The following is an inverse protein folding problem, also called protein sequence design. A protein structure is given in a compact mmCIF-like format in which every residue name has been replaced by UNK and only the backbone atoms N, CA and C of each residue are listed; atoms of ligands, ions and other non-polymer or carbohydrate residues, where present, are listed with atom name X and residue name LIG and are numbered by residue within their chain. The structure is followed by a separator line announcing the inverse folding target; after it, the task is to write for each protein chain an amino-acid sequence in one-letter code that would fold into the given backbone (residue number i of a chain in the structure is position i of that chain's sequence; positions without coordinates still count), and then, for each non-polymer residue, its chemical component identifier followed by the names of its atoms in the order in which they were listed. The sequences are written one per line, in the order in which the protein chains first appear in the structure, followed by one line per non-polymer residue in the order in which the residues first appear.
data_IF_016264014626
#
_entry.id   IF_016264014626
#
_cell.length_a   1.000
_cell.length_b   1.000
_cell.length_c   1.000
_cell.angle_alpha   90.00
_cell.angle_beta   90.00
_cell.angle_gamma   90.00
#
_symmetry.space_group_name_H-M   'P 1'
#
loop_
_entity.id
_entity.type
_entity.pdbx_description
1 polymer ?
#
# COMPACT_ATOMS: atom_id res chain seq x y z
N UNK A 1 22.35 18.40 26.04
CA UNK A 1 23.22 17.44 25.57
C UNK A 1 23.60 16.93 24.26
N UNK A 2 22.52 16.29 23.90
CA UNK A 2 22.57 15.36 22.49
C UNK A 2 22.15 16.53 21.92
N UNK A 3 21.47 17.40 21.59
CA UNK A 3 20.74 18.59 20.90
C UNK A 3 22.24 19.49 20.93
N UNK A 4 22.61 19.32 21.66
CA UNK A 4 24.24 20.32 21.15
C UNK A 4 25.59 20.01 20.39
N UNK A 5 25.17 18.75 19.56
CA UNK A 5 25.89 18.14 19.00
C UNK A 5 26.11 18.88 17.91
N UNK A 6 26.88 18.62 16.65
CA UNK A 6 26.93 18.73 15.57
C UNK A 6 25.55 17.90 14.81
N UNK A 7 24.92 18.79 13.53
CA UNK A 7 23.80 18.01 13.18
C UNK A 7 24.19 16.74 12.22
N UNK A 8 24.93 16.80 11.60
CA UNK A 8 26.08 15.54 11.19
C UNK A 8 25.83 14.51 12.22
N UNK A 9 26.62 14.33 13.71
CA UNK A 9 26.46 13.66 14.69
C UNK A 9 25.36 13.53 14.99
N UNK A 10 24.23 14.08 15.24
CA UNK A 10 22.52 14.26 15.31
C UNK A 10 22.34 13.02 14.17
N UNK A 11 22.78 13.28 13.13
CA UNK A 11 21.71 12.14 12.02
C UNK A 11 22.60 11.09 12.14
N UNK A 12 23.57 10.87 12.07
CA UNK A 12 24.48 9.96 11.94
C UNK A 12 23.76 8.75 12.99
N UNK A 13 23.43 9.40 14.19
CA UNK A 13 23.02 8.52 15.83
C UNK A 13 21.70 7.95 15.27
N UNK A 14 20.84 8.98 14.67
CA UNK A 14 19.02 8.12 14.23
C UNK A 14 19.45 7.42 12.68
N UNK A 15 20.56 7.05 11.86
CA UNK A 15 20.71 6.69 10.90
C UNK A 15 21.17 5.36 11.73
N UNK A 16 22.39 5.25 12.69
CA UNK A 16 22.65 3.93 13.64
C UNK A 16 21.54 2.68 13.89
N UNK A 17 21.06 4.04 14.53
CA UNK A 17 19.44 3.21 15.54
C UNK A 17 18.47 4.27 14.93
N UNK A 18 17.93 3.59 13.98
CA UNK A 18 16.49 4.42 13.76
C UNK A 18 15.10 4.05 14.45
N UNK A 19 15.58 2.88 15.13
CA UNK A 19 14.06 2.12 16.09
C UNK A 19 13.85 3.36 17.63
N UNK A 20 15.29 4.21 17.92
CA UNK A 20 15.73 4.81 19.10
C UNK A 20 14.65 6.05 19.08
N UNK A 21 14.20 5.93 20.63
CA UNK A 21 13.04 6.36 21.01
C UNK A 21 13.42 7.91 20.85
N UNK A 22 14.94 8.65 20.46
CA UNK A 22 15.08 9.94 20.45
C UNK A 22 13.94 10.91 19.47
N UNK A 23 13.34 10.40 18.89
CA UNK A 23 11.90 11.15 18.15
C UNK A 23 11.32 11.44 19.17
N UNK A 24 10.34 11.06 20.12
CA UNK A 24 10.14 10.90 21.45
C UNK A 24 10.42 11.96 22.29
N UNK A 25 11.52 12.43 22.51
CA UNK A 25 12.16 12.89 23.24
C UNK A 25 12.35 14.85 23.26
N UNK A 26 12.10 15.28 21.78
CA UNK A 26 11.81 16.32 21.41
C UNK A 26 11.27 16.93 20.14
N UNK A 27 10.17 17.72 19.44
CA UNK A 27 10.18 18.04 18.47
C UNK A 27 11.48 18.57 17.53
N UNK A 28 12.73 19.08 18.01
CA UNK A 28 13.74 18.81 16.88
C UNK A 28 14.10 17.56 16.47
N UNK A 29 14.69 16.65 17.58
CA UNK A 29 14.61 15.28 17.01
C UNK A 29 13.66 14.62 15.95
N UNK A 30 12.22 15.02 16.14
CA UNK A 30 11.29 14.50 15.55
C UNK A 30 11.02 15.36 13.85
N UNK A 31 11.78 16.18 14.02
CA UNK A 31 12.02 17.15 12.95
C UNK A 31 12.98 16.24 11.69
N UNK A 32 13.78 16.07 12.64
CA UNK A 32 15.28 15.51 12.07
C UNK A 32 15.18 14.25 11.71
N UNK A 33 13.66 13.32 12.17
CA UNK A 33 13.45 12.29 11.75
C UNK A 33 12.14 11.81 10.54
N UNK A 34 11.95 12.69 10.67
CA UNK A 34 11.38 13.38 9.00
C UNK A 34 12.00 13.05 7.68
N UNK A 35 12.81 14.21 8.24
CA UNK A 35 13.41 14.44 7.07
C UNK A 35 14.56 13.94 6.47
N UNK A 36 14.89 12.64 7.39
CA UNK A 36 15.67 11.15 7.31
C UNK A 36 14.66 10.50 6.57
N UNK A 37 13.68 10.36 6.00
CA UNK A 37 12.87 9.73 5.38
C UNK A 37 12.97 10.11 4.00
N UNK A 38 13.07 11.72 3.57
CA UNK A 38 13.04 12.30 1.96
C UNK A 38 14.82 11.61 1.78
N UNK A 39 16.12 11.70 2.67
CA UNK A 39 16.68 11.09 2.21
C UNK A 39 17.06 9.76 1.70
N UNK A 40 15.99 8.62 2.95
CA UNK A 40 15.49 7.51 2.46
C UNK A 40 14.96 7.19 1.18
N UNK A 41 14.17 8.34 0.54
CA UNK A 41 13.85 7.81 -0.70
C UNK A 41 14.73 8.41 -1.67
N UNK A 42 15.70 9.00 -2.10
CA UNK A 42 16.63 9.46 -2.85
C UNK A 42 17.35 8.65 -2.65
N UNK A 43 17.73 7.83 -1.74
CA UNK A 43 18.82 7.12 -1.10
C UNK A 43 18.11 5.25 -2.06
N UNK A 44 17.23 5.22 -1.88
CA UNK A 44 16.25 3.89 -2.12
C UNK A 44 16.08 3.87 -3.27
N UNK A 45 15.51 5.19 -3.82
CA UNK A 45 14.16 5.18 -5.13
C UNK A 45 15.38 5.66 -6.20
N UNK A 46 16.31 6.53 -5.79
CA UNK A 46 16.58 7.14 -7.24
C UNK A 46 15.86 8.99 -7.16
N UNK A 47 16.78 9.77 -7.75
CA UNK A 47 16.31 11.41 -7.92
C UNK A 47 15.36 11.28 -8.60
N UNK A 48 15.24 10.33 -10.00
CA UNK A 48 13.75 10.65 -10.28
C UNK A 48 12.39 10.74 -10.06
N UNK A 49 12.44 10.01 -8.82
CA UNK A 49 11.36 9.68 -8.15
C UNK A 49 10.58 11.23 -7.48
N UNK A 50 11.66 12.15 -7.23
CA UNK A 50 10.89 13.37 -7.30
C UNK A 50 10.00 13.89 -7.92
N UNK A 51 10.53 14.08 -9.70
CA UNK A 51 9.61 14.43 -10.73
C UNK A 51 8.14 13.43 -10.63
N UNK A 52 8.19 12.30 -10.56
CA UNK A 52 6.77 10.72 -10.14
C UNK A 52 6.01 11.70 -8.74
N UNK A 53 6.65 12.05 -8.16
CA UNK A 53 6.09 12.67 -6.70
C UNK A 53 5.32 13.93 -7.10
N UNK A 54 5.72 14.75 -7.78
CA UNK A 54 5.51 15.93 -8.37
C UNK A 54 4.11 15.97 -8.95
N UNK A 55 3.96 15.08 -9.95
CA UNK A 55 2.97 14.71 -10.86
C UNK A 55 1.93 13.72 -10.27
N UNK A 56 1.94 13.25 -9.14
CA UNK A 56 1.15 12.44 -8.30
C UNK A 56 0.35 13.40 -7.04
N UNK A 57 1.25 14.60 -6.57
CA UNK A 57 0.72 15.20 -6.15
C UNK A 57 -1.00 15.87 -5.77
N UNK A 58 -1.60 15.63 -6.51
CA UNK A 58 -3.19 15.51 -6.63
C UNK A 58 -3.73 14.63 -5.58
N UNK A 59 -3.40 13.56 -5.82
CA UNK A 59 -3.66 12.12 -5.71
C UNK A 59 -3.16 11.90 -4.50
N UNK A 60 -1.66 11.67 -3.97
CA UNK A 60 -1.41 12.29 -2.78
C UNK A 60 -1.33 12.60 -1.55
N UNK A 61 -1.82 14.24 -1.89
CA UNK A 61 -2.14 15.12 -1.03
C UNK A 61 -3.74 14.87 -0.01
N UNK A 62 -4.77 14.68 -1.10
CA UNK A 62 -5.81 14.05 0.37
C UNK A 62 -5.65 12.51 0.40
N UNK A 63 -4.57 11.79 -0.02
CA UNK A 63 -4.90 10.51 0.56
C UNK A 63 -3.76 10.72 2.06
N UNK A 64 -2.70 11.81 2.21
CA UNK A 64 -2.23 11.78 3.27
C UNK A 64 -2.72 12.51 4.38
N UNK A 65 -3.50 13.66 3.63
CA UNK A 65 -4.60 14.30 4.35
C UNK A 65 -5.36 13.73 5.25
N UNK A 66 -6.12 12.85 4.79
CA UNK A 66 -7.02 11.62 5.28
C UNK A 66 -6.47 10.98 6.76
N UNK A 67 -5.12 10.56 6.78
CA UNK A 67 -4.08 10.04 8.20
C UNK A 67 -4.45 11.30 8.96
N UNK A 68 -4.74 12.52 8.90
CA UNK A 68 -4.50 12.96 10.11
C UNK A 68 -5.63 13.08 10.85
N UNK A 69 -6.72 11.74 10.60
CA UNK A 69 -8.17 11.09 11.27
C UNK A 69 -7.25 11.00 12.79
N UNK A 70 -5.87 9.94 12.78
CA UNK A 70 -4.97 9.93 13.70
C UNK A 70 -3.89 10.57 14.03
N UNK A 71 -3.11 11.06 13.47
CA UNK A 71 -2.10 11.74 13.07
C UNK A 71 -1.63 13.49 12.91
N UNK A 72 -3.24 14.28 13.14
CA UNK A 72 -2.59 15.77 13.42
C UNK A 72 -1.89 15.99 14.04
N UNK A 73 -2.10 16.15 15.28
CA UNK A 73 -0.93 16.29 16.55
C UNK A 73 0.28 15.98 15.88
N UNK A 74 0.38 15.33 15.84
CA UNK A 74 2.29 15.00 14.96
C UNK A 74 2.54 15.51 13.98
N UNK A 75 1.74 15.44 12.82
CA UNK A 75 1.98 16.33 11.95
C UNK A 75 2.41 17.94 12.16
N UNK A 76 1.14 18.32 13.02
CA UNK A 76 0.85 20.07 13.17
C UNK A 76 2.16 20.12 14.51
N UNK A 77 3.04 19.56 14.44
CA UNK A 77 4.46 19.30 15.57
C UNK A 77 5.13 20.01 14.06
N UNK A 78 5.42 19.30 13.31
CA UNK A 78 6.21 19.62 11.74
C UNK A 78 5.81 20.96 11.29
N UNK A 79 4.49 21.30 10.82
CA UNK A 79 4.15 21.90 10.07
C UNK A 79 4.11 23.14 10.81
N UNK A 80 3.93 23.81 11.51
CA UNK A 80 4.10 24.91 12.72
C UNK A 80 5.51 25.64 13.11
N UNK A 81 6.21 24.83 13.12
CA UNK A 81 7.66 24.61 13.06
C UNK A 81 8.59 25.22 12.00
N UNK A 82 8.32 24.33 11.10
CA UNK A 82 8.61 24.89 9.19
C UNK A 82 7.83 26.04 8.38
N UNK A 83 6.58 26.64 9.42
CA UNK A 83 5.90 27.45 9.25
C UNK A 83 5.31 27.29 7.32
N UNK A 84 4.60 26.21 6.95
CA UNK A 84 4.53 25.30 6.27
C UNK A 84 2.87 25.47 6.14
N UNK A 85 2.21 26.27 4.36
CA UNK A 85 1.07 26.46 4.04
C UNK A 85 0.43 25.54 3.51
N UNK A 86 -0.87 25.22 3.53
CA UNK A 86 -2.04 24.70 2.74
C UNK A 86 -2.35 25.38 1.80
N UNK A 87 -1.15 24.96 0.50
CA UNK A 87 -1.78 25.35 -1.27
C UNK A 87 -2.46 24.23 -1.55
N UNK A 88 -3.62 24.94 -1.37
CA UNK A 88 -4.80 23.61 -2.33
C UNK A 88 -4.41 24.63 -3.94
N UNK A 89 -3.79 25.48 -3.96
CA UNK A 89 -3.45 25.42 -5.55
C UNK A 89 -1.70 24.89 -5.78
N UNK A 90 -2.29 23.77 -6.80
CA UNK A 90 -1.26 23.51 -7.61
C UNK A 90 -0.60 24.48 -8.57
N UNK A 91 -1.16 25.99 -8.64
CA UNK A 91 -0.52 26.73 -9.23
C UNK A 91 0.19 27.70 -8.31
N UNK A 92 1.44 27.00 -7.57
CA UNK A 92 2.36 28.07 -7.35
C UNK A 92 3.09 28.82 -8.17
N UNK A 93 3.63 30.06 -8.61
CA UNK A 93 4.61 31.10 -9.49
C UNK A 93 5.53 29.80 -9.36
N UNK A 94 6.46 29.92 -10.63
CA UNK A 94 7.77 29.26 -11.07
C UNK A 94 8.50 29.22 -10.53
N UNK A 95 8.95 29.71 -9.29
CA UNK A 95 9.74 29.75 -8.40
C UNK A 95 9.63 29.00 -7.17
N UNK A 96 8.51 28.43 -6.40
CA UNK A 96 8.02 27.81 -5.14
C UNK A 96 8.55 26.31 -5.12
N UNK A 97 9.22 25.54 -4.71
CA UNK A 97 9.19 24.31 -4.83
C UNK A 97 7.96 23.39 -4.35
N UNK A 98 6.97 23.00 -4.93
CA UNK A 98 5.91 22.23 -4.91
C UNK A 98 6.14 21.29 -3.85
N UNK A 99 6.98 20.45 -3.58
CA UNK A 99 6.93 19.88 -2.62
C UNK A 99 7.11 20.37 -0.82
N UNK A 100 7.35 22.11 -1.03
CA UNK A 100 7.38 23.07 0.42
C UNK A 100 5.99 23.27 0.76
N UNK A 101 5.05 22.29 1.05
CA UNK A 101 3.69 22.63 1.82
C UNK A 101 3.23 21.42 3.10
N UNK A 102 2.19 21.90 3.47
CA UNK A 102 1.47 20.60 3.86
C UNK A 102 1.36 19.72 3.34
N UNK A 103 1.29 18.54 4.51
CA UNK A 103 0.70 17.24 3.57
C UNK A 103 2.01 16.45 2.93
N UNK A 104 2.99 17.54 2.44
CA UNK A 104 4.37 16.73 2.00
C UNK A 104 5.51 16.85 2.91
N UNK A 105 5.85 18.01 2.61
CA UNK A 105 7.37 18.25 3.51
C UNK A 105 7.33 17.68 5.15
N UNK A 106 5.66 17.57 5.50
CA UNK A 106 5.71 17.15 7.19
C UNK A 106 4.96 15.77 7.63
N UNK A 107 5.41 15.11 5.87
CA UNK A 107 4.79 13.74 6.05
C UNK A 107 6.00 12.43 5.12
N UNK A 108 7.18 13.06 4.73
CA UNK A 108 7.96 11.89 4.10
C UNK A 108 8.00 11.12 4.88
N UNK A 109 7.62 10.22 5.75
CA UNK A 109 7.65 8.66 6.35
C UNK A 109 6.33 8.24 5.56
N UNK A 110 5.06 8.81 5.65
CA UNK A 110 4.21 7.88 4.90
C UNK A 110 4.08 7.95 3.43
N UNK A 111 5.12 8.95 3.03
CA UNK A 111 5.17 8.85 0.95
C UNK A 111 6.11 8.31 1.23
N UNK A 112 7.43 7.70 1.84
CA UNK A 112 7.93 6.42 1.83
C UNK A 112 7.52 5.30 2.00
N UNK A 113 6.47 5.30 2.86
CA UNK A 113 5.99 3.77 3.08
C UNK A 113 4.34 2.97 1.93
N UNK A 114 4.56 4.55 1.35
CA UNK A 114 3.57 4.35 0.02
C UNK A 114 4.14 4.25 -1.27
N UNK A 115 5.60 4.55 -1.46
CA UNK A 115 6.53 4.27 -2.42
C UNK A 115 7.22 2.95 -1.99
N UNK A 116 7.46 2.54 -1.16
CA UNK A 116 8.05 0.83 -0.90
C UNK A 116 7.02 0.41 -0.54
N UNK A 117 5.89 0.38 -0.49
CA UNK A 117 4.53 -0.60 -0.34
C UNK A 117 3.93 -0.49 -1.56
N UNK A 118 3.53 -1.72 -2.12
CA UNK A 118 2.41 -1.27 -3.68
C UNK A 118 0.94 -2.34 -3.57
N UNK A 119 0.38 -1.69 -3.61
CA UNK A 119 -1.16 -2.67 -3.56
C UNK A 119 -1.60 -2.11 -5.20
N UNK A 120 -1.80 -3.79 -5.53
CA UNK A 120 -2.24 -3.73 -6.88
C UNK A 120 -3.66 -3.93 -7.13
N UNK A 121 -4.65 -3.10 -7.10
CA UNK A 121 -6.27 -3.17 -6.71
C UNK A 121 -6.57 -3.89 -8.10
N UNK A 122 -7.65 -4.84 -7.93
CA UNK A 122 -8.15 -5.74 -9.03
C UNK A 122 -8.79 -4.98 -9.77
N UNK A 123 -8.93 -4.45 -10.77
CA UNK A 123 -10.16 -4.29 -11.85
C UNK A 123 -10.90 -5.43 -13.04
N UNK A 124 -11.84 -5.09 -13.47
CA UNK A 124 -12.60 -5.85 -14.31
C UNK A 124 -11.37 -5.94 -15.61
N UNK A 125 -11.02 -5.19 -16.05
CA UNK A 125 -9.88 -4.80 -17.31
C UNK A 125 -8.49 -5.51 -17.05
N UNK A 126 -8.15 -5.87 -15.70
CA UNK A 126 -7.30 -6.65 -15.71
C UNK A 126 -6.73 -8.03 -15.46
N UNK A 127 -8.44 -8.81 -15.75
CA UNK A 127 -8.69 -10.13 -16.28
C UNK A 127 -8.75 -10.71 -17.44
N UNK A 128 -7.78 -11.69 -17.93
CA UNK A 128 -8.13 -12.24 -19.39
C UNK A 128 -8.92 -13.70 -18.64
N UNK A 129 -10.51 -13.45 -19.30
CA UNK A 129 -10.67 -15.32 -19.41
C UNK A 129 -10.60 -15.80 -20.60
N UNK A 130 -10.10 -16.78 -20.74
CA UNK A 130 -10.28 -17.48 -22.03
C UNK A 130 -11.48 -17.96 -22.24
N UNK A 131 -11.96 -17.94 -23.67
CA UNK A 131 -13.06 -18.20 -23.99
C UNK A 131 -12.77 -19.80 -24.50
N UNK A 132 -13.37 -20.51 -23.81
CA UNK A 132 -13.16 -22.04 -24.48
C UNK A 132 -13.42 -22.16 -26.10
N UNK A 133 -12.36 -22.09 -26.67
CA UNK A 133 -11.86 -22.40 -28.41
C UNK A 133 -12.13 -24.00 -28.40
N UNK A 134 -13.43 -24.59 -29.21
CA UNK A 134 -13.50 -25.57 -29.79
C UNK A 134 -12.31 -26.04 -30.91
N UNK A 135 -11.33 -27.12 -30.47
CA UNK A 135 -10.36 -27.60 -31.43
C UNK A 135 -11.25 -28.75 -32.56
N UNK A 136 -11.59 -28.75 -33.19
CA UNK A 136 -12.09 -29.89 -34.41
C UNK A 136 -11.31 -30.53 -34.75
N UNK A 137 -10.87 -31.52 -34.12
CA UNK A 137 -9.69 -32.48 -34.73
C UNK A 137 -10.32 -33.83 -34.99
N UNK A 138 -10.37 -34.19 -36.64
CA UNK A 138 -11.02 -35.34 -37.55
C UNK A 138 -11.06 -36.59 -36.82
N UNK A 139 -12.27 -36.90 -36.09
CA UNK A 139 -13.05 -38.33 -35.61
C UNK A 139 -13.35 -37.80 -34.03
N UNK A 140 -13.61 -36.74 -33.25
CA UNK A 140 -14.03 -36.60 -31.89
C UNK A 140 -14.09 -34.88 -31.81
N UNK A 141 -15.28 -34.71 -30.59
CA UNK A 141 -15.07 -33.13 -29.95
C UNK A 141 -14.27 -33.20 -28.95
N UNK A 142 -13.23 -32.70 -28.60
CA UNK A 142 -12.63 -32.35 -27.12
C UNK A 142 -13.20 -31.35 -26.67
N UNK A 143 -13.85 -31.24 -25.66
CA UNK A 143 -14.55 -30.20 -24.76
C UNK A 143 -13.53 -29.78 -23.65
N UNK A 144 -13.06 -29.11 -24.04
CA UNK A 144 -12.17 -28.39 -22.95
C UNK A 144 -12.87 -27.31 -22.34
N UNK A 145 -13.62 -27.33 -20.98
CA UNK A 145 -13.75 -26.56 -20.28
C UNK A 145 -12.81 -25.62 -18.78
N UNK A 146 -11.52 -25.28 -19.70
CA UNK A 146 -10.43 -24.50 -19.72
C UNK A 146 -11.04 -23.47 -19.29
N UNK A 147 -11.60 -22.55 -18.30
CA UNK A 147 -11.64 -21.13 -17.96
C UNK A 147 -10.20 -20.64 -16.86
N UNK A 148 -9.67 -20.35 -18.04
CA UNK A 148 -7.82 -19.71 -17.81
C UNK A 148 -8.08 -18.30 -16.81
N UNK A 149 -8.07 -18.38 -15.74
CA UNK A 149 -8.27 -16.91 -15.27
C UNK A 149 -7.16 -16.71 -15.14
N UNK A 150 -6.54 -15.36 -15.98
CA UNK A 150 -5.12 -14.51 -15.98
C UNK A 150 -5.14 -13.46 -15.54
N UNK A 151 -4.52 -12.96 -14.77
CA UNK A 151 -3.84 -11.60 -14.33
C UNK A 151 -2.50 -11.33 -14.58
N UNK A 152 -1.78 -10.46 -14.95
CA UNK A 152 -1.08 -9.58 -14.66
C UNK A 152 -0.68 -8.24 -14.87
N UNK A 153 0.19 -7.47 -14.01
CA UNK A 153 0.49 -6.57 -13.57
C UNK A 153 2.43 -6.50 -13.78
N UNK A 154 2.77 -4.81 -14.46
CA UNK A 154 3.78 -4.84 -13.51
C UNK A 154 4.03 -3.80 -12.89
N UNK A 155 5.06 -3.47 -11.75
CA UNK A 155 5.69 -2.16 -10.92
C UNK A 155 7.03 -2.72 -10.60
N UNK A 156 6.91 -1.34 -10.28
CA UNK A 156 8.69 -0.92 -10.22
C UNK A 156 8.92 -1.31 -8.36
N UNK A 157 9.95 -1.91 -8.31
CA UNK A 157 10.23 -2.01 -6.60
C UNK A 157 11.63 -1.83 -6.56
N UNK A 158 11.97 -1.39 -5.07
CA UNK A 158 13.43 -1.31 -5.18
C UNK A 158 13.98 -2.41 -4.05
N UNK A 159 15.09 -2.72 -4.32
CA UNK A 159 15.71 -4.02 -3.70
C UNK A 159 15.21 -4.21 -2.26
N UNK A 160 15.50 -4.93 -1.67
CA UNK A 160 14.90 -5.41 -0.61
C UNK A 160 13.46 -6.88 -0.29
N UNK A 161 13.19 -7.07 0.68
CA UNK A 161 12.30 -8.13 1.00
C UNK A 161 11.50 -7.68 1.26
N UNK A 162 10.19 -8.63 0.60
CA UNK A 162 8.90 -8.24 0.62
C UNK A 162 8.12 -9.54 0.87
N UNK A 163 6.84 -9.20 1.45
CA UNK A 163 5.64 -10.37 1.35
C UNK A 163 4.93 -9.81 0.40
N UNK A 164 4.34 -10.96 -0.43
CA UNK A 164 3.11 -11.04 -1.10
C UNK A 164 2.24 -11.45 -0.55
N UNK A 165 1.11 -10.99 -0.22
CA UNK A 165 -0.37 -10.76 0.66
C UNK A 165 -1.34 -10.58 -0.48
N UNK A 166 -2.42 -11.10 -0.45
CA UNK A 166 -3.79 -10.97 -1.11
C UNK A 166 -5.03 -10.58 -0.39
N UNK A 167 -5.56 -9.63 -0.91
CA UNK A 167 -7.22 -9.29 -0.15
C UNK A 167 -8.01 -9.87 -1.04
N UNK A 168 -8.88 -10.72 0.03
CA UNK A 168 -9.73 -12.02 -1.23
C UNK A 168 -10.94 -12.23 -0.47
N UNK A 169 -12.60 -12.33 -0.64
CA UNK A 169 -13.38 -12.90 -0.01
C UNK A 169 -13.82 -14.04 -0.62
N UNK A 170 -14.28 -14.96 0.08
CA UNK A 170 -14.36 -16.52 -0.17
C UNK A 170 -15.63 -16.72 -0.21
N UNK A 171 -16.59 -17.48 -1.32
CA UNK A 171 -18.24 -17.88 -1.75
C UNK A 171 -17.73 -19.24 -0.87
N UNK A 172 -17.37 -19.66 -1.86
CA UNK A 172 -17.68 -21.20 -2.02
C UNK A 172 -15.90 -22.03 -1.58
N UNK A 173 -15.06 -20.96 -1.91
CA UNK A 173 -13.42 -21.97 -1.85
C UNK A 173 -13.03 -22.79 -3.25
N UNK A 174 -13.99 -22.99 -4.11
CA UNK A 174 -13.40 -23.44 -5.34
C UNK A 174 -12.15 -22.88 -5.84
N UNK A 175 -10.97 -22.98 -6.12
CA UNK A 175 -9.56 -22.28 -7.52
C UNK A 175 -8.91 -22.11 -6.41
N UNK A 176 -8.60 -21.28 -5.32
CA UNK A 176 -7.67 -20.59 -4.74
C UNK A 176 -6.62 -21.55 -4.38
N UNK A 177 -6.54 -22.92 -3.76
CA UNK A 177 -5.81 -24.07 -3.60
C UNK A 177 -5.02 -24.25 -4.56
N UNK A 178 -5.55 -24.43 -6.21
CA UNK A 178 -5.34 -24.26 -7.45
C UNK A 178 -4.48 -22.98 -8.28
N UNK A 179 -4.56 -21.98 -7.53
CA UNK A 179 -4.19 -20.55 -7.87
C UNK A 179 -2.63 -20.46 -7.76
N UNK A 180 -1.99 -20.17 -9.28
CA UNK A 180 -0.66 -19.69 -9.00
C UNK A 180 -0.35 -18.68 -8.89
N UNK A 181 0.43 -17.84 -8.13
CA UNK A 181 1.43 -16.32 -8.49
C UNK A 181 2.28 -16.47 -8.69
N UNK A 182 3.20 -15.45 -9.27
CA UNK A 182 4.07 -15.85 -9.97
C UNK A 182 5.03 -14.59 -10.36
N UNK A 183 5.97 -13.67 -9.39
CA UNK A 183 7.04 -12.28 -9.18
C UNK A 183 7.99 -12.82 -10.59
N UNK A 184 8.44 -12.11 -11.89
CA UNK A 184 9.12 -12.36 -12.52
C UNK A 184 9.64 -11.05 -12.75
N UNK A 185 10.95 -11.48 -12.89
CA UNK A 185 12.09 -9.83 -12.64
C UNK A 185 13.51 -10.51 -13.99
N UNK A 186 14.18 -9.54 -14.61
CA UNK A 186 15.10 -9.70 -15.44
C UNK A 186 16.33 -9.76 -14.39
N UNK A 187 17.11 -10.40 -14.39
CA UNK A 187 18.33 -10.15 -13.79
C UNK A 187 19.37 -9.39 -14.35
N UNK A 188 19.89 -8.12 -13.58
CA UNK A 188 20.29 -7.14 -14.64
C UNK A 188 22.21 -8.08 -14.85
N UNK A 189 22.13 -8.51 -14.29
CA UNK A 189 23.92 -9.17 -13.96
C UNK A 189 24.11 -10.50 -15.46
N UNK A 190 22.69 -11.43 -15.12
CA UNK A 190 22.78 -12.33 -16.31
C UNK A 190 22.08 -12.12 -17.18
N UNK A 191 21.49 -11.58 -17.41
CA UNK A 191 20.28 -10.83 -18.30
C UNK A 191 18.95 -11.88 -18.52
N UNK A 192 19.15 -12.69 -17.74
CA UNK A 192 18.37 -14.30 -17.25
C UNK A 192 16.70 -13.74 -16.57
N UNK A 193 15.40 -14.20 -17.13
CA UNK A 193 14.33 -14.40 -16.42
C UNK A 193 14.14 -15.06 -14.89
N UNK A 194 14.25 -14.20 -14.03
CA UNK A 194 14.25 -14.96 -12.77
C UNK A 194 12.39 -15.29 -12.26
N UNK A 195 12.37 -16.43 -12.23
CA UNK A 195 11.11 -16.55 -12.05
C UNK A 195 10.42 -17.33 -10.46
N UNK A 196 9.82 -16.32 -9.66
CA UNK A 196 9.37 -17.33 -8.05
C UNK A 196 7.83 -17.29 -8.33
N UNK A 197 7.57 -18.83 -7.71
CA UNK A 197 6.38 -19.22 -7.78
C UNK A 197 5.69 -19.50 -6.63
N UNK A 198 4.42 -18.98 -6.36
CA UNK A 198 4.01 -19.41 -4.60
C UNK A 198 2.53 -19.87 -5.15
N UNK A 199 2.29 -20.90 -3.93
CA UNK A 199 0.83 -21.83 -3.73
C UNK A 199 0.56 -20.68 -2.88
N UNK A 200 -1.07 -20.87 -2.71
CA UNK A 200 -1.38 -21.04 -1.44
C UNK A 200 -1.74 -22.65 -0.89
N UNK A 201 -1.52 -22.79 0.37
CA UNK A 201 -1.70 -23.80 1.06
C UNK A 201 -2.58 -24.72 0.43
N UNK A 202 -2.61 -25.86 -0.28
CA UNK A 202 -3.94 -27.17 -0.69
C UNK A 202 -5.03 -27.14 0.64
N UNK A 203 -4.99 -27.08 1.21
CA UNK A 203 -6.20 -26.58 2.85
C UNK A 203 -6.49 -25.28 2.83
N UNK A 204 -6.46 -24.49 2.34
CA UNK A 204 -6.43 -22.93 2.58
C UNK A 204 -8.13 -22.57 2.52
N UNK A 205 -8.57 -23.72 1.28
CA UNK A 205 -10.09 -23.60 0.94
C UNK A 205 -11.00 -23.60 2.36
N UNK A 206 -10.64 -24.58 3.19
CA UNK A 206 -10.98 -24.94 4.27
C UNK A 206 -10.64 -24.28 5.43
N UNK A 207 -9.79 -23.81 5.57
CA UNK A 207 -9.31 -22.77 7.09
C UNK A 207 -9.60 -21.21 6.56
N UNK A 208 -10.07 -20.96 5.64
CA UNK A 208 -10.17 -19.68 5.27
C UNK A 208 -11.99 -19.00 5.67
N UNK A 209 -12.61 -18.11 6.15
CA UNK A 209 -13.53 -18.08 6.75
C UNK A 209 -14.42 -17.78 5.48
N UNK A 210 -15.92 -18.35 5.20
CA UNK A 210 -16.79 -17.76 4.14
C UNK A 210 -17.18 -16.30 4.22
N UNK A 211 -17.81 -15.88 3.27
CA UNK A 211 -18.30 -14.51 2.92
C UNK A 211 -17.82 -13.59 3.87
N UNK A 212 -16.26 -14.00 3.75
CA UNK A 212 -15.77 -12.48 4.69
C UNK A 212 -14.71 -12.20 4.30
N UNK A 213 -14.04 -11.00 4.38
CA UNK A 213 -13.00 -10.43 3.50
C UNK A 213 -11.45 -11.38 4.59
N UNK A 214 -10.67 -11.55 3.60
CA UNK A 214 -9.86 -12.05 4.03
C UNK A 214 -8.23 -11.62 3.85
N UNK A 215 -7.62 -10.87 4.24
CA UNK A 215 -6.09 -10.83 4.01
C UNK A 215 -5.41 -11.57 4.36
N UNK A 216 -4.97 -12.66 3.20
CA UNK A 216 -4.02 -13.72 3.37
C UNK A 216 -2.16 -13.57 2.97
N UNK A 217 -1.02 -14.05 3.54
CA UNK A 217 0.02 -14.39 3.46
C UNK A 217 0.35 -15.12 2.03
N UNK A 218 0.93 -14.85 1.21
CA UNK A 218 0.77 -16.40 -0.52
C UNK A 218 2.30 -16.36 0.40
N UNK A 219 3.04 -15.29 0.26
CA UNK A 219 4.79 -15.73 0.31
C UNK A 219 6.01 -14.93 1.05
N UNK A 220 6.97 -14.70 0.48
CA UNK A 220 7.97 -13.96 0.97
C UNK A 220 8.73 -13.94 -0.20
N UNK A 221 9.34 -12.78 -0.63
CA UNK A 221 10.48 -13.33 -2.27
C UNK A 221 11.40 -11.11 -1.89
N UNK A 222 12.81 -12.10 -2.53
CA UNK A 222 13.57 -10.89 -2.13
C UNK A 222 14.05 -10.27 -3.54
N UNK A 223 14.10 -8.95 -3.73
CA UNK A 223 14.72 -8.29 -4.91
C UNK A 223 16.18 -7.77 -4.70
N UNK A 224 17.10 -8.24 -5.73
CA UNK A 224 18.43 -7.87 -5.40
C UNK A 224 18.79 -6.69 -5.22
N UNK A 225 19.88 -6.22 -4.75
CA UNK A 225 20.42 -4.97 -5.23
C UNK A 225 20.67 -4.63 -6.22
N UNK A 226 20.79 -4.02 -7.23
CA UNK A 226 21.29 -3.67 -8.58
C UNK A 226 22.84 -3.80 -8.41
N UNK A 227 24.23 -4.12 -9.37
CA UNK A 227 25.36 -4.25 -9.14
C UNK A 227 25.47 -2.67 -9.01
N UNK A 228 26.33 -2.59 -8.19
CA UNK A 228 26.91 -0.99 -7.88
C UNK A 228 28.08 -0.90 -9.37
N UNK A 229 27.79 0.33 -9.94
CA UNK A 229 28.70 0.44 -11.03
C UNK A 229 30.32 0.64 -10.73
N UNK A 230 31.11 -0.25 -11.21
CA UNK A 230 32.61 -0.52 -10.48
C UNK A 230 32.84 1.08 -10.63
N UNK A 231 33.26 1.45 -9.78
CA UNK A 231 33.74 2.96 -10.04
C UNK A 231 34.73 2.98 -9.22
N UNK A 232 36.36 2.33 -10.34
CA UNK A 232 37.37 2.08 -10.14
C UNK A 232 38.30 2.59 -11.29
N UNK A 233 37.97 2.95 -12.26
CA UNK A 233 38.74 3.23 -13.14
C UNK A 233 39.30 5.03 -13.21
N UNK A 234 40.21 5.29 -12.51
CA UNK A 234 40.74 6.97 -12.47
C UNK A 234 40.46 7.55 -13.94
N UNK A 235 39.54 8.56 -13.77
CA UNK A 235 39.43 9.40 -14.73
C UNK A 235 40.67 10.54 -15.44
N UNK A 236 40.84 9.93 -16.58
CA UNK A 236 42.18 10.62 -17.18
C UNK A 236 40.79 11.03 -18.28
N UNK A 237 40.73 12.40 -18.58
CA UNK A 237 40.22 13.19 -20.07
C UNK A 237 39.11 13.09 -20.15
N UNK A 238 38.53 14.28 -19.68
CA UNK A 238 38.04 15.58 -20.75
C UNK A 238 37.43 14.40 -21.65
N UNK A 239 36.23 14.72 -21.76
CA UNK A 239 35.34 14.43 -22.71
C UNK A 239 34.14 15.62 -22.91
N UNK A 240 34.01 16.12 -23.41
CA UNK A 240 32.74 17.37 -23.88
C UNK A 240 31.52 16.57 -24.36
N UNK A 241 30.51 17.18 -23.85
CA UNK A 241 29.07 16.91 -24.28
C UNK A 241 28.99 16.43 -26.19
N UNK A 242 28.27 15.20 -26.07
CA UNK A 242 27.23 14.91 -26.86
C UNK A 242 26.82 13.56 -27.07
N UNK A 243 25.12 13.06 -27.17
CA UNK A 243 24.34 11.93 -27.24
C UNK A 243 25.21 10.50 -26.25
N UNK A 244 24.92 10.22 -25.09
CA UNK A 244 24.58 9.08 -24.63
C UNK A 244 23.18 9.25 -24.05
N UNK A 245 22.31 8.02 -24.29
CA UNK A 245 20.70 8.21 -23.78
C UNK A 245 20.46 7.80 -22.60
N UNK A 246 20.43 8.69 -21.79
CA UNK A 246 19.90 8.77 -19.98
C UNK A 246 19.43 7.07 -19.55
N UNK A 247 20.61 6.21 -19.44
CA UNK A 247 20.08 5.06 -18.50
C UNK A 247 20.82 5.22 -17.29
N UNK A 248 20.57 4.82 -16.18
CA UNK A 248 21.69 4.80 -14.79
C UNK A 248 21.27 5.63 -13.90
N UNK A 249 19.72 6.02 -13.44
CA UNK A 249 19.69 6.46 -11.94
C UNK A 249 18.92 5.55 -11.28
N UNK A 250 18.06 4.66 -12.15
CA UNK A 250 16.89 4.14 -11.14
C UNK A 250 16.86 2.70 -10.99
N UNK A 251 17.06 2.87 -9.23
CA UNK A 251 17.63 1.90 -8.38
C UNK A 251 16.48 0.90 -8.51
N UNK A 252 15.44 1.26 -9.14
CA UNK A 252 14.11 0.00 -9.55
C UNK A 252 14.45 -0.34 -10.26
N UNK A 253 13.69 -2.05 -9.95
CA UNK A 253 13.56 -3.25 -10.37
C UNK A 253 12.53 -3.40 -10.93
N UNK A 254 12.47 -3.54 -12.32
CA UNK A 254 10.15 -3.53 -12.62
C UNK A 254 10.28 -4.87 -12.77
N UNK A 255 9.37 -5.42 -12.04
CA UNK A 255 9.04 -6.61 -11.79
C UNK A 255 7.35 -6.93 -12.48
N UNK A 256 7.18 -8.04 -12.76
CA UNK A 256 5.98 -8.28 -13.64
C UNK A 256 4.89 -9.76 -12.46
N UNK A 257 4.41 -9.39 -12.14
CA UNK A 257 3.36 -10.55 -11.39
C UNK A 257 2.49 -10.75 -12.00
N UNK A 258 1.77 -12.05 -11.71
CA UNK A 258 1.09 -12.80 -12.51
C UNK A 258 0.62 -13.71 -11.57
N UNK A 259 -0.94 -13.96 -11.57
CA UNK A 259 -1.75 -14.97 -11.43
C UNK A 259 -2.75 -15.58 -12.12
N UNK A 260 -2.54 -16.89 -12.18
CA UNK A 260 -3.55 -17.70 -13.15
C UNK A 260 -4.08 -19.23 -12.12
N UNK A 261 -5.21 -19.24 -12.45
CA UNK A 261 -5.96 -20.40 -11.94
C UNK A 261 -5.56 -21.43 -12.53
N UNK A 262 -5.00 -22.68 -12.27
CA UNK A 262 -4.46 -23.78 -12.82
C UNK A 262 -5.53 -25.07 -13.15
N UNK A 263 -6.83 -24.82 -12.02
CA UNK A 263 -7.95 -25.80 -12.05
C UNK A 263 -8.48 -26.32 -13.48
N UNK A 264 -8.90 -27.65 -13.35
CA UNK A 264 -10.05 -28.41 -14.87
C UNK A 264 -10.99 -28.20 -14.17
N UNK A 265 -11.66 -27.90 -13.04
CA UNK A 265 -13.12 -27.83 -12.55
C UNK A 265 -13.70 -26.22 -11.90
N UNK A 266 -14.91 -26.52 -12.37
CA UNK A 266 -15.74 -24.89 -12.27
C UNK A 266 -15.46 -23.62 -11.14
N UNK A 267 -15.27 -22.28 -12.05
CA UNK A 267 -15.95 -21.20 -11.08
C UNK A 267 -15.25 -21.16 -9.55
N UNK A 268 -14.42 -20.18 -9.98
CA UNK A 268 -13.66 -19.99 -8.94
C UNK A 268 -14.50 -19.43 -7.69
N UNK A 269 -14.40 -19.67 -6.69
CA UNK A 269 -15.62 -19.31 -5.49
C UNK A 269 -15.02 -18.13 -4.57
N UNK A 270 -14.19 -17.45 -4.70
CA UNK A 270 -13.71 -15.95 -4.55
C UNK A 270 -13.57 -14.86 -5.57
N UNK A 271 -13.58 -13.99 -4.64
CA UNK A 271 -13.37 -12.48 -4.94
C UNK A 271 -12.19 -11.93 -4.51
N UNK A 272 -11.21 -11.60 -5.30
CA UNK A 272 -10.16 -10.23 -5.20
C UNK A 272 -10.26 -9.08 -5.35
N UNK A 273 -9.89 -8.32 -4.38
CA UNK A 273 -9.76 -6.91 -4.32
C UNK A 273 -8.73 -6.29 -4.61
N UNK A 274 -7.56 -6.80 -4.06
CA UNK A 274 -5.92 -6.33 -4.47
C UNK A 274 -4.93 -7.62 -4.11
N UNK A 275 -3.92 -7.58 -4.62
CA UNK A 275 -2.54 -7.89 -4.30
C UNK A 275 -1.99 -6.72 -3.77
N UNK A 276 -0.88 -7.41 -2.23
CA UNK A 276 -0.38 -6.37 -1.76
C UNK A 276 1.34 -6.82 -1.84
N UNK A 277 2.15 -6.12 -1.76
CA UNK A 277 3.24 -5.99 -1.68
C UNK A 277 3.80 -5.47 -1.04
N UNK A 278 4.35 -5.70 -0.09
CA UNK A 278 4.68 -4.99 1.75
C UNK A 278 6.08 -5.21 2.20
N UNK A 279 6.94 -4.56 2.59
CA UNK A 279 7.54 -4.55 3.59
C UNK A 279 7.46 -5.99 4.40
N UNK A 280 8.31 -6.49 5.21
CA UNK A 280 8.39 -7.42 5.85
C UNK A 280 7.59 -6.94 7.04
N UNK A 281 6.52 -7.63 7.82
CA UNK A 281 5.56 -6.70 9.05
C UNK A 281 5.57 -7.52 10.18
N UNK A 282 6.03 -7.00 11.41
CA UNK A 282 6.05 -7.55 12.78
C UNK A 282 4.78 -8.93 12.74
N UNK A 283 4.01 -8.63 12.23
CA UNK A 283 2.80 -9.28 12.12
C UNK A 283 3.20 -10.93 11.19
N UNK A 284 3.50 -10.18 10.24
CA UNK A 284 3.44 -11.34 9.11
C UNK A 284 4.62 -12.35 9.46
N UNK A 285 5.75 -11.58 9.75
CA UNK A 285 7.22 -12.23 9.78
C UNK A 285 7.75 -12.57 11.18
N UNK A 286 7.23 -11.83 12.08
CA UNK A 286 8.12 -12.12 13.82
C UNK A 286 6.71 -13.17 14.25
N UNK A 287 6.01 -13.02 14.34
CA UNK A 287 4.63 -13.64 15.07
C UNK A 287 3.73 -14.87 13.58
N UNK A 288 4.60 -15.10 12.58
CA UNK A 288 3.61 -15.65 11.77
C UNK A 288 2.05 -15.91 11.26
N UNK A 289 1.42 -14.57 11.14
CA UNK A 289 0.27 -14.49 11.07
C UNK A 289 -0.24 -15.37 9.57
N UNK A 290 -0.78 -15.81 9.64
CA UNK A 290 -1.22 -16.81 8.54
C UNK A 290 -2.15 -15.51 7.52
N UNK A 291 -3.36 -15.10 8.57
CA UNK A 291 -4.22 -13.74 7.75
C UNK A 291 -4.81 -13.54 8.93
N UNK A 292 -5.64 -12.11 8.64
CA UNK A 292 -6.52 -11.26 9.28
C UNK A 292 -7.69 -11.41 8.42
N UNK A 293 -8.91 -10.88 9.08
CA UNK A 293 -9.82 -11.09 8.64
C UNK A 293 -11.24 -10.26 9.40
N UNK A 294 -12.17 -9.65 8.44
CA UNK A 294 -12.86 -8.73 9.04
C UNK A 294 -14.44 -9.55 8.11
N UNK A 295 -14.93 -9.63 9.50
CA UNK A 295 -16.53 -9.87 9.29
C UNK A 295 -17.63 -9.06 8.52
N UNK A 296 -16.93 -8.84 6.93
CA UNK A 296 -17.67 -7.78 6.22
C UNK A 296 -17.06 -8.22 5.15
N UNK A 297 -17.69 -8.13 3.54
CA UNK A 297 -17.85 -8.39 2.65
C UNK A 297 -17.96 -6.90 1.73
N UNK A 298 -18.21 -5.77 2.06
CA UNK A 298 -18.27 -4.63 1.13
C UNK A 298 -16.72 -4.17 1.53
N UNK A 299 -16.54 -3.50 0.25
CA UNK A 299 -15.07 -3.57 -0.33
C UNK A 299 -14.94 -1.90 0.60
N UNK A 300 -15.89 -1.27 0.99
CA UNK A 300 -16.22 -0.11 1.59
C UNK A 300 -15.45 0.12 2.86
N UNK A 301 -15.17 -1.12 3.35
CA UNK A 301 -14.35 -1.41 4.84
C UNK A 301 -13.33 -1.96 4.83
N UNK A 302 -12.34 -1.99 3.68
CA UNK A 302 -11.01 -2.81 3.69
C UNK A 302 -10.28 -2.04 2.03
N UNK A 303 -11.25 -1.41 1.60
CA UNK A 303 -10.07 -0.78 0.05
C UNK A 303 -10.65 0.52 0.32
N UNK A 304 -9.24 1.40 0.30
CA UNK A 304 -9.32 3.05 0.54
C UNK A 304 -9.08 3.17 -0.65
N UNK A 305 -9.86 3.77 -0.92
CA UNK A 305 -10.33 4.65 -2.58
C UNK A 305 -9.33 5.38 -2.52
N UNK A 306 -9.26 6.40 -1.61
CA UNK A 306 -7.88 7.18 -1.95
C UNK A 306 -6.40 6.71 -2.54
N UNK A 307 -5.89 5.98 -1.25
CA UNK A 307 -4.83 4.99 -1.51
C UNK A 307 -5.00 4.19 -3.00
N UNK A 308 -6.25 3.98 -3.52
CA UNK A 308 -6.36 2.93 -4.44
C UNK A 308 -6.22 4.31 -5.45
N UNK A 309 -6.91 5.52 -5.82
CA UNK A 309 -6.17 6.13 -6.73
C UNK A 309 -5.30 6.85 -7.00
N UNK A 310 -4.21 6.90 -5.69
CA UNK A 310 -2.70 7.30 -5.67
C UNK A 310 -2.32 5.90 -6.52
N UNK A 311 -2.03 4.66 -6.07
CA UNK A 311 -1.10 3.68 -6.62
C UNK A 311 -1.74 3.97 -8.15
N UNK A 312 -3.08 3.70 -8.49
CA UNK A 312 -3.17 3.97 -9.82
C UNK A 312 -2.67 4.94 -10.68
N UNK A 313 -2.68 5.86 -10.14
CA UNK A 313 -1.81 7.38 -11.33
C UNK A 313 -0.35 6.90 -10.56
N UNK A 314 0.13 6.21 -9.74
CA UNK A 314 1.74 6.29 -9.47
C UNK A 314 2.13 4.84 -10.35
N UNK A 315 1.58 4.39 -10.77
CA UNK A 315 1.58 2.96 -11.33
C UNK A 315 1.53 3.44 -12.93
N UNK A 316 0.51 4.08 -12.96
CA UNK A 316 0.71 4.73 -14.61
C UNK A 316 1.93 5.69 -14.72
N UNK A 317 2.46 6.14 -14.29
CA UNK A 317 3.29 7.23 -14.20
C UNK A 317 4.66 6.75 -14.43
N UNK A 318 4.87 5.50 -13.36
CA UNK A 318 5.89 4.86 -13.46
C UNK A 318 6.00 4.03 -14.72
N UNK A 319 4.95 3.37 -15.08
CA UNK A 319 5.20 2.85 -16.27
C UNK A 319 4.82 3.01 -17.35
N UNK A 320 5.00 4.94 -17.59
CA UNK A 320 5.49 5.90 -18.82
C UNK A 320 4.16 6.27 -19.54
N UNK A 321 3.03 5.71 -18.93
CA UNK A 321 1.55 6.10 -19.40
C UNK A 321 1.13 4.76 -20.61
N UNK A 322 1.61 4.03 -20.13
CA UNK A 322 1.51 2.46 -21.33
C UNK A 322 0.32 1.90 -20.40
N UNK A 323 -0.78 0.95 -20.99
CA UNK A 323 -1.38 0.02 -20.81
C UNK A 323 -0.85 -1.03 -20.22
N UNK A 324 -1.26 -2.06 -19.17
CA UNK A 324 -0.57 -3.29 -18.93
C UNK A 324 -0.54 -4.62 -20.00
N UNK A 325 -0.83 -3.87 -21.16
CA UNK A 325 -1.13 -5.00 -22.28
C UNK A 325 0.13 -4.66 -23.08
N UNK A 326 1.16 -6.36 -22.72
CA UNK A 326 1.88 -6.81 -22.93
C UNK A 326 2.12 -6.55 -25.40
N UNK A 327 0.84 -6.63 -25.59
CA UNK A 327 0.99 -6.94 -26.73
C UNK A 327 1.28 -5.28 -27.42
N UNK A 328 1.57 -4.03 -26.81
CA UNK A 328 1.52 -3.15 -27.39
C UNK A 328 3.62 -2.79 -26.71
N UNK A 329 4.19 -3.13 -28.25
CA UNK A 329 5.65 -2.56 -27.82
C UNK A 329 5.97 -1.31 -27.67
N UNK A 330 5.94 -1.16 -26.60
CA UNK A 330 6.51 0.28 -26.07
C UNK A 330 7.96 0.35 -25.95
N UNK A 331 8.27 1.71 -26.28
CA UNK A 331 9.87 1.81 -25.96
C UNK A 331 10.09 1.93 -24.58
N UNK A 332 10.86 0.95 -24.43
CA UNK A 332 11.86 0.26 -23.04
C UNK A 332 12.36 1.42 -22.32
N UNK A 333 11.45 1.63 -21.09
CA UNK A 333 12.58 2.38 -20.21
C UNK A 333 11.99 3.76 -19.92
N UNK A 334 10.78 4.10 -20.54
CA UNK A 334 10.36 5.96 -19.70
C UNK A 334 9.81 5.82 -18.77
N UNK A 335 10.55 5.02 -17.27
CA UNK A 335 10.22 5.33 -15.78
C UNK A 335 9.83 6.89 -15.66
N UNK A 336 8.31 7.16 -15.23
CA UNK A 336 8.29 8.48 -15.06
C UNK A 336 7.13 9.29 -15.72
N UNK A 337 7.49 8.80 -16.81
CA UNK A 337 6.80 9.64 -18.23
C UNK A 337 5.74 10.01 -18.40
N UNK A 338 4.56 8.80 -17.88
CA UNK A 338 2.98 8.92 -17.69
C UNK A 338 2.64 10.41 -17.41
N UNK A 339 1.51 10.84 -17.88
CA UNK A 339 0.85 12.47 -17.32
C UNK A 339 -0.61 11.02 -16.63
N UNK A 340 -0.79 11.27 -15.46
CA UNK A 340 -1.77 10.58 -14.48
C UNK A 340 -3.15 11.49 -14.75
N UNK A 341 -3.22 12.65 -15.73
CA UNK A 341 -4.44 13.08 -16.15
C UNK A 341 -4.89 12.45 -17.19
N UNK A 342 -4.46 11.48 -18.15
CA UNK A 342 -4.76 10.86 -19.33
C UNK A 342 -5.50 9.70 -18.66
N UNK A 343 -5.68 9.30 -17.41
CA UNK A 343 -6.60 7.98 -16.64
C UNK A 343 -7.49 8.84 -15.81
N UNK A 344 -7.84 10.42 -15.91
CA UNK A 344 -9.00 11.06 -15.04
C UNK A 344 -10.30 10.26 -15.06
N UNK A 345 -11.15 9.75 -15.47
CA UNK A 345 -11.89 8.71 -16.28
C UNK A 345 -11.67 7.43 -15.30
N UNK A 346 -10.90 7.14 -15.11
CA UNK A 346 -10.94 5.47 -14.80
C UNK A 346 -10.52 5.83 -12.74
N UNK A 347 -10.17 6.66 -12.46
CA UNK A 347 -10.60 7.02 -11.35
C UNK A 347 -11.70 6.91 -10.49
N UNK A 348 -11.84 6.45 -9.16
CA UNK A 348 -12.90 6.02 -8.19
C UNK A 348 -13.70 7.26 -7.56
N UNK A 349 -14.54 7.69 -8.21
CA UNK A 349 -15.27 9.01 -7.39
C UNK A 349 -16.62 8.75 -6.62
N UNK A 350 -16.78 7.64 -6.67
CA UNK A 350 -18.03 7.20 -5.52
C UNK A 350 -17.78 7.56 -4.12
N UNK A 351 -16.73 7.58 -3.27
CA UNK A 351 -16.75 8.51 -2.05
C UNK A 351 -17.40 9.56 -2.05
N UNK A 352 -17.26 10.58 -3.09
CA UNK A 352 -17.82 11.92 -3.27
C UNK A 352 -19.02 11.96 -3.57
N UNK A 353 -19.89 11.11 -4.76
CA UNK A 353 -21.45 10.78 -4.76
C UNK A 353 -21.95 10.60 -3.07
N UNK A 354 -21.42 9.57 -2.79
CA UNK A 354 -22.25 9.18 -1.09
C UNK A 354 -22.50 10.31 -0.67
N UNK A 355 -21.99 11.86 -0.69
CA UNK A 355 -22.16 12.71 0.27
C UNK A 355 -22.05 14.25 -0.43
N UNK A 356 -22.91 14.15 -2.12
CA UNK A 356 -23.15 15.48 -2.55
C UNK A 356 -24.34 14.56 -4.06
N UNK A 357 -25.13 15.43 -3.96
CA UNK A 357 -26.08 15.51 -5.03
C UNK A 357 -25.45 16.54 -5.84
N UNK A 358 -25.22 15.87 -6.88
CA UNK A 358 -25.26 16.49 -8.64
C UNK A 358 -24.27 16.42 -9.43
N UNK A 359 -24.55 16.60 -10.87
CA UNK A 359 -23.88 16.20 -11.86
C UNK A 359 -22.84 16.97 -12.28
N UNK A 360 -21.68 16.49 -13.18
CA UNK A 360 -20.72 17.66 -13.39
C UNK A 360 -19.87 17.35 -14.50
N UNK A 361 -19.30 18.59 -15.30
CA UNK A 361 -18.56 18.14 -16.56
C UNK A 361 -17.07 17.76 -16.76
N UNK A 362 -16.65 17.99 -17.44
CA UNK A 362 -15.35 17.24 -17.95
C UNK A 362 -14.33 18.26 -17.08
N UNK A 363 -14.08 19.72 -17.57
CA UNK A 363 -13.96 20.82 -16.94
C UNK A 363 -13.83 21.16 -15.54
N UNK A 364 -15.43 20.73 -15.04
CA UNK A 364 -14.96 20.66 -13.86
C UNK A 364 -14.24 19.67 -12.97
N UNK A 365 -13.98 18.67 -13.22
CA UNK A 365 -13.46 17.26 -12.96
C UNK A 365 -11.66 17.75 -12.75
N UNK A 366 -11.21 18.94 -13.46
CA UNK A 366 -10.12 19.38 -13.04
C UNK A 366 -9.60 19.91 -11.88
N UNK A 367 -11.19 20.91 -12.23
CA UNK A 367 -10.61 21.48 -10.42
C UNK A 367 -11.62 21.00 -9.26
N UNK A 368 -12.33 20.28 -9.47
CA UNK A 368 -12.37 18.79 -8.27
C UNK A 368 -11.90 18.16 -8.00
N UNK A 369 -10.49 17.61 -8.58
CA UNK A 369 -9.28 16.99 -7.67
C UNK A 369 -8.89 17.80 -7.32
N UNK A 370 -8.69 19.36 -7.79
CA UNK A 370 -7.62 20.35 -6.36
C UNK A 370 -8.75 20.88 -5.50
N UNK A 371 -9.94 20.99 -5.52
CA UNK A 371 -11.19 20.57 -4.64
C UNK A 371 -11.83 19.40 -4.22
N UNK A 372 -10.88 19.17 -3.07
CA UNK A 372 -11.56 17.79 -2.29
C UNK A 372 -12.03 18.48 -1.08
N UNK A 373 -13.36 19.09 -1.42
CA UNK A 373 -14.18 19.28 0.13
C UNK A 373 -13.83 18.52 1.63
N UNK A 374 -12.61 19.47 2.40
CA UNK A 374 -11.94 18.55 3.39
C UNK A 374 -13.28 18.26 4.15
N UNK A 375 -14.18 18.41 4.55
CA UNK A 375 -15.48 17.88 5.63
C UNK A 375 -15.63 16.53 5.10
N UNK A 376 -15.98 16.62 3.48
CA UNK A 376 -16.16 15.51 2.89
C UNK A 376 -15.10 14.28 3.14
N UNK A 377 -13.85 15.14 2.85
CA UNK A 377 -12.38 14.07 2.60
C UNK A 377 -12.27 13.69 3.91
N UNK A 378 -12.26 14.29 5.36
CA UNK A 378 -12.16 14.39 6.60
C UNK A 378 -13.28 13.05 6.99
N UNK A 379 -14.92 13.01 6.77
CA UNK A 379 -15.40 12.46 7.01
C UNK A 379 -15.78 10.84 6.61
N UNK A 380 -15.38 11.06 5.38
CA UNK A 380 -14.69 9.35 4.57
C UNK A 380 -13.61 9.09 5.19
N UNK A 381 -12.76 9.42 5.61
CA UNK A 381 -11.29 9.37 6.35
C UNK A 381 -11.52 8.74 8.05
N UNK A 382 -12.69 9.23 8.32
CA UNK A 382 -13.41 9.53 9.96
C UNK A 382 -14.13 7.84 9.51
N UNK A 383 -14.55 7.89 8.87
CA UNK A 383 -15.13 6.62 8.59
C UNK A 383 -14.49 5.33 8.41
N UNK A 384 -13.49 5.49 7.60
CA UNK A 384 -12.42 3.94 7.18
C UNK A 384 -11.73 3.90 8.13
N UNK A 385 -11.31 5.24 8.70
CA UNK A 385 -10.09 4.67 9.56
C UNK A 385 -10.80 4.23 11.36
N UNK A 386 -11.94 5.32 11.52
CA UNK A 386 -12.32 5.04 12.54
C UNK A 386 -13.59 4.48 12.80
N UNK A 387 -14.06 3.67 11.82
CA UNK A 387 -15.33 2.99 11.75
C UNK A 387 -15.13 1.77 12.85
N UNK A 388 -15.74 1.53 13.90
CA UNK A 388 -16.03 -0.09 14.44
C UNK A 388 -16.07 -1.07 14.42
N UNK A 389 -16.91 -1.06 12.76
CA UNK A 389 -17.22 -2.25 12.31
C UNK A 389 -16.05 -2.63 11.51
N UNK A 390 -14.76 -2.34 11.71
CA UNK A 390 -13.80 -3.20 11.40
C UNK A 390 -13.14 -3.97 12.03
N UNK A 391 -13.59 -4.50 13.12
CA UNK A 391 -13.41 -5.33 13.87
C UNK A 391 -12.85 -6.73 13.31
N UNK A 392 -11.39 -6.48 13.75
CA UNK A 392 -10.41 -7.67 12.77
C UNK A 392 -10.12 -8.82 13.60
N UNK A 393 -10.10 -10.32 12.75
CA UNK A 393 -9.84 -11.13 13.82
C UNK A 393 -8.06 -11.92 13.04
N UNK A 394 -7.72 -12.40 13.88
CA UNK A 394 -6.13 -12.66 13.36
C UNK A 394 -5.82 -14.17 13.35
N UNK A 395 -5.66 -14.70 12.33
CA UNK A 395 -5.23 -16.40 12.26
C UNK A 395 -3.88 -16.69 12.78
N UNK A 396 -3.06 -17.08 12.94
CA UNK A 396 -1.94 -17.58 13.48
C UNK A 396 -1.87 -18.89 13.08
N UNK A 397 -0.22 -19.08 12.59
CA UNK A 397 -0.10 -20.66 12.49
C UNK A 397 0.33 -21.39 13.20
N UNK A 398 0.59 -21.11 14.38
CA UNK A 398 0.45 -21.87 16.08
C UNK A 398 0.07 -21.14 16.88
N UNK A 399 -0.60 -21.94 17.65
CA UNK A 399 -1.04 -21.14 18.96
C UNK A 399 0.38 -20.61 20.06
N UNK A 400 1.44 -21.20 19.89
CA UNK A 400 2.31 -20.59 20.63
C UNK A 400 2.71 -18.74 20.29
N UNK A 401 2.73 -18.74 18.65
CA UNK A 401 2.62 -17.12 18.19
C UNK A 401 1.87 -16.23 18.68
N UNK A 402 0.31 -17.15 18.95
CA UNK A 402 -0.85 -16.82 18.85
C UNK A 402 -0.61 -16.21 20.81
N UNK A 403 0.19 -17.16 21.21
CA UNK A 403 0.33 -16.75 22.97
C UNK A 403 1.65 -16.03 22.95
N UNK A 404 2.46 -15.73 22.31
CA UNK A 404 3.16 -15.00 22.34
C UNK A 404 2.83 -13.32 21.78
N UNK A 405 2.46 -13.25 20.53
CA UNK A 405 1.51 -11.68 20.48
C UNK A 405 0.23 -11.08 21.37
N UNK A 406 -0.68 -12.19 22.29
CA UNK A 406 -1.28 -11.55 22.74
C UNK A 406 -0.58 -11.64 24.13
N UNK A 407 0.75 -12.10 24.81
CA UNK A 407 1.40 -11.43 25.56
C UNK A 407 2.31 -10.23 25.73
N UNK A 408 2.16 -9.97 24.34
CA UNK A 408 2.99 -8.68 24.04
C UNK A 408 2.35 -7.42 24.22
N UNK A 409 0.86 -7.69 23.14
CA UNK A 409 -0.02 -6.81 22.90
C UNK A 409 -1.43 -6.73 23.06
N UNK A 410 -1.71 -7.63 24.04
CA UNK A 410 -3.21 -7.78 24.63
C UNK A 410 -3.73 -8.86 24.03
N UNK A 411 -5.08 -9.25 24.42
CA UNK A 411 -5.88 -10.04 23.86
C UNK A 411 -7.24 -9.22 23.04
N UNK A 412 -6.99 -9.64 21.37
CA UNK A 412 -7.60 -8.81 20.81
C UNK A 412 -9.49 -8.87 20.92
N UNK A 413 -9.77 -10.27 21.37
CA UNK A 413 -10.76 -11.24 21.41
C UNK A 413 -11.26 -10.66 22.40
N UNK A 414 -10.46 -10.24 23.66
CA UNK A 414 -11.25 -9.38 25.03
C UNK A 414 -11.68 -8.25 24.68
N UNK A 415 -10.41 -7.90 23.95
CA UNK A 415 -11.19 -5.79 23.81
C UNK A 415 -12.27 -5.80 22.87
N UNK A 416 -12.52 -6.63 21.80
CA UNK A 416 -13.80 -6.84 20.76
C UNK A 416 -14.71 -7.04 21.76
N UNK A 417 -15.07 -8.36 22.57
CA UNK A 417 -15.94 -8.47 23.58
C UNK A 417 -16.55 -7.48 24.22
N UNK A 418 -15.77 -6.98 24.78
CA UNK A 418 -15.58 -5.39 26.03
C UNK A 418 -16.34 -4.65 25.35
N UNK A 419 -16.16 -4.20 24.28
CA UNK A 419 -16.94 -3.32 23.16
C UNK A 419 -18.33 -2.95 23.38
N UNK A 420 -18.72 -5.13 23.22
CA UNK A 420 -19.92 -5.48 23.17
C UNK A 420 -20.61 -5.00 24.10
N UNK A 421 -20.26 -5.49 25.16
CA UNK A 421 -20.99 -5.61 26.67
C UNK A 421 -21.26 -4.23 27.23
N UNK A 422 -20.53 -3.74 26.78
CA UNK A 422 -20.39 -2.13 27.12
C UNK A 422 -21.47 -1.59 26.29
N UNK A 423 -21.73 -1.66 25.10
CA UNK A 423 -22.89 -1.42 24.45
C UNK A 423 -24.32 -2.18 25.30
N UNK A 424 -24.37 -3.22 25.22
CA UNK A 424 -26.05 -3.71 26.05
C UNK A 424 -25.97 -3.72 27.59
N UNK A 425 -24.85 -3.00 28.29
CA UNK A 425 -25.68 -1.73 29.27
C UNK A 425 -25.53 -0.47 29.22
N UNK A 426 -25.29 -0.21 28.32
CA UNK A 426 -25.27 1.64 28.02
C UNK A 426 -26.59 1.59 27.23
N UNK A 427 -27.41 0.82 26.59
CA UNK A 427 -28.92 0.84 26.10
C UNK A 427 -29.93 0.33 27.42
N UNK A 428 -29.65 0.22 28.43
CA UNK A 428 -30.33 -0.70 29.21
C UNK A 428 -30.45 -0.72 30.77
N UNK A 429 -29.31 0.10 31.45
CA UNK A 429 -29.48 -0.21 32.76
C UNK A 429 -29.22 1.47 33.42
N UNK A 430 -29.74 2.06 34.03
CA UNK A 430 -29.35 3.50 35.11
C UNK A 430 -28.25 2.51 36.11
N UNK A 431 -27.52 3.57 36.60
CA UNK A 431 -25.97 3.26 37.26
C UNK A 431 -26.79 2.40 38.73
N UNK A 432 -26.91 0.96 38.61
CA UNK A 432 -25.93 1.05 40.35
C UNK A 432 -25.38 -0.75 40.00
N UNK A 433 -24.10 -0.57 40.62
CA UNK A 433 -23.39 -1.21 40.93
C UNK A 433 -23.28 -2.70 40.83
N UNK A 434 -21.77 -3.12 39.98
CA UNK A 434 -20.75 -4.34 40.14
C UNK A 434 -19.65 -4.27 39.96
N UNK A 435 -19.30 -4.57 40.73
CA UNK A 435 -17.54 -4.73 40.87
C UNK A 435 -17.05 -5.59 39.63
N UNK A 436 -17.03 -5.40 38.22
CA UNK A 436 -16.59 -5.61 37.10
C UNK A 436 -15.28 -5.01 37.50
N UNK A 437 -13.89 -5.80 37.64
CA UNK A 437 -12.69 -5.43 37.30
C UNK A 437 -12.53 -4.15 36.12
N UNK A 438 -12.19 -2.65 36.84
CA UNK A 438 -12.01 -1.59 35.85
C UNK A 438 -10.55 -2.14 35.11
N UNK A 439 -10.22 -2.58 34.37
CA UNK A 439 -9.05 -2.97 33.60
C UNK A 439 -9.44 -1.89 32.45
N UNK A 440 -8.52 -1.01 33.00
CA UNK A 440 -8.20 0.32 32.16
C UNK A 440 -8.45 0.03 31.15
N UNK A 441 -8.91 0.41 30.09
CA UNK A 441 -8.34 0.26 28.63
C UNK A 441 -7.65 1.85 28.47
N UNK A 442 -6.63 1.33 27.99
CA UNK A 442 -5.32 2.08 27.34
C UNK A 442 -5.60 3.23 27.05
N UNK A 443 -5.20 4.44 27.97
CA UNK A 443 -5.95 5.34 28.07
C UNK A 443 -5.36 6.38 26.24
N UNK A 444 -3.99 5.56 25.76
CA UNK A 444 -3.50 6.12 24.33
C UNK A 444 -4.00 5.03 23.25
N UNK A 445 -4.99 4.43 22.93
CA UNK A 445 -5.95 3.77 22.19
C UNK A 445 -7.43 3.50 22.24
N UNK A 446 -7.98 4.92 22.54
CA UNK A 446 -9.30 5.39 23.18
C UNK A 446 -10.15 4.59 21.42
N UNK A 447 -9.54 4.66 20.45
CA UNK A 447 -10.24 4.32 19.07
C UNK A 447 -10.02 2.98 18.52
N UNK A 448 -9.53 2.20 19.13
CA UNK A 448 -8.82 0.53 19.38
C UNK A 448 -8.14 0.69 17.97
N UNK A 449 -6.91 1.54 17.55
CA UNK A 449 -6.48 1.78 16.59
C UNK A 449 -4.84 0.67 16.59
N UNK A 450 -5.36 -0.24 17.71
CA UNK A 450 -4.08 -0.81 17.54
C UNK A 450 -3.91 -2.59 17.01
N UNK A 451 -5.55 -2.80 17.13
CA UNK A 451 -5.98 -3.58 16.19
C UNK A 451 -6.77 -3.71 14.80
N UNK A 452 -6.52 -2.25 14.27
CA UNK A 452 -7.16 -1.61 13.09
C UNK A 452 -5.61 -1.83 11.96
N UNK A 453 -5.50 -2.74 11.36
CA UNK A 453 -4.13 -3.37 10.44
C UNK A 453 -4.09 -2.57 9.20
N UNK A 454 -5.00 -1.80 8.64
CA UNK A 454 -4.72 -1.15 7.53
C UNK A 454 -3.94 0.17 7.69
N UNK A 455 -3.84 0.31 8.95
CA UNK A 455 -3.20 1.69 9.40
C UNK A 455 -1.55 1.04 9.61
N UNK A 456 -1.03 -0.07 9.84
CA UNK A 456 0.08 -0.76 10.48
C UNK A 456 0.81 -1.22 9.48
N UNK A 457 0.39 -1.26 8.30
CA UNK A 457 1.58 -1.10 6.98
C UNK A 457 1.66 0.11 6.35
N UNK A 458 0.94 1.34 6.83
CA UNK A 458 0.89 2.62 6.59
C UNK A 458 2.10 3.20 7.77
N UNK A 459 2.09 3.05 9.10
CA UNK A 459 2.55 3.56 10.04
C UNK A 459 4.25 2.69 9.96
#
# INVERSE_FOLDING_TARGET
MLSDLPLEIQMKLLYMDPVSSLKYTNSHFYLLYNDLYYNKILSVFGKDIIQIIIKILPWLKPYIKSLDVFRYKARMAIASRLELEDSSTFDSPENQNPLNCMYIKDSWRYIYAVLKNKRLFAEYSDYKIDEPSNYIFDHYVEINRTYLLSYSKSVWLSPGTYNLNIGLAIKQGSGLGTTKFEVKYRDRINNKSIVQTFYPPTNINDILPKNQFCFLKIGEFTIPEPPRPITDVPTSREAEEEDEPAQYHNKLQKIQLSMEEIGLYLKSGFRIYFIDISQPSLLFNEYDLMYYTVNETDFRYFINVLLKNLYKALNFVQNGGVSDDNSVQSVANYYGGGDPYAIIDKYDKQFLQDFNSHSETLEDLKEELSMYDDIKLMKYAQFFYNSRFKKTYFKFSTIYQRRQFINKFGDFELDWNEEEEQKGKTQNQQPQDSNSTNLKRCSYDKFGLKWKIPIVGEL
#
